data_IF_647870078092
#
_entry.id   IF_647870078092
#
_cell.length_a   1.000
_cell.length_b   1.000
_cell.length_c   1.000
_cell.angle_alpha   90.00
_cell.angle_beta   90.00
_cell.angle_gamma   90.00
#
_symmetry.space_group_name_H-M   'P 1'
#
loop_
_entity.id
_entity.type
_entity.pdbx_description
1 polymer ?
#
# COMPACT_ATOMS: atom_id res chain seq x y z
N UNK A 1 2.35 32.57 15.35
CA UNK A 1 3.68 31.11 15.11
C UNK A 1 2.81 30.53 13.95
N UNK A 2 3.36 30.19 13.16
CA UNK A 2 2.03 28.57 12.44
C UNK A 2 3.38 27.51 13.47
N UNK A 3 3.08 26.70 13.74
CA UNK A 3 3.72 25.58 14.09
C UNK A 3 4.38 24.76 12.81
N UNK A 4 4.27 25.32 11.65
CA UNK A 4 5.04 24.42 10.32
C UNK A 4 5.80 25.21 9.78
N UNK A 5 7.08 25.02 9.68
CA UNK A 5 7.45 25.98 8.52
C UNK A 5 7.75 25.86 7.54
N UNK A 6 6.51 26.59 6.92
CA UNK A 6 6.75 26.82 5.20
C UNK A 6 7.20 27.54 4.82
N UNK A 7 7.88 26.63 3.38
CA UNK A 7 8.52 27.48 2.37
C UNK A 7 7.78 28.64 1.93
N UNK A 8 6.54 28.34 1.40
CA UNK A 8 5.50 29.75 1.12
C UNK A 8 3.88 29.72 1.83
N UNK A 9 3.40 30.48 1.96
CA UNK A 9 2.46 30.82 2.38
C UNK A 9 1.61 31.38 1.62
N UNK A 10 0.35 31.27 0.80
CA UNK A 10 -0.80 31.78 0.43
C UNK A 10 -1.92 32.28 0.63
N UNK A 11 -2.44 33.12 0.77
CA UNK A 11 -4.05 33.19 1.42
C UNK A 11 -4.41 33.03 0.37
N UNK A 12 -6.11 32.81 0.40
CA UNK A 12 -6.88 32.51 -0.62
C UNK A 12 -8.45 32.64 -0.21
N UNK A 13 -8.93 33.50 -0.54
CA UNK A 13 -10.27 33.32 -0.75
C UNK A 13 -11.41 32.23 -0.33
N UNK A 14 -12.25 32.12 0.40
CA UNK A 14 -12.93 30.72 0.33
C UNK A 14 -13.64 30.00 -0.90
N UNK A 15 -13.99 31.31 -2.06
CA UNK A 15 -13.68 30.77 -3.05
C UNK A 15 -13.37 30.16 -4.06
N UNK A 16 -12.36 30.71 -3.82
CA UNK A 16 -10.58 29.78 -4.25
C UNK A 16 -10.54 28.47 -3.54
N UNK A 17 -10.26 28.71 -2.49
CA UNK A 17 -10.29 27.35 -0.87
C UNK A 17 -11.30 26.14 -2.21
N UNK A 18 -12.15 26.52 -2.08
CA UNK A 18 -13.67 25.59 -2.46
C UNK A 18 -13.13 25.02 -3.21
N UNK A 19 -12.80 25.72 -4.84
CA UNK A 19 -12.34 25.54 -6.01
C UNK A 19 -11.22 24.20 -5.72
N UNK A 20 -10.11 24.27 -5.13
CA UNK A 20 -8.90 23.20 -4.70
C UNK A 20 -8.79 22.23 -4.28
N UNK A 21 -10.24 22.20 -3.34
CA UNK A 21 -10.63 21.18 -1.94
C UNK A 21 -11.70 20.57 -2.85
N UNK A 22 -11.17 19.12 -2.67
CA UNK A 22 -12.84 17.58 -3.41
C UNK A 22 -13.14 17.40 -2.59
N UNK A 23 -13.23 18.33 -1.51
CA UNK A 23 -13.92 18.07 0.15
C UNK A 23 -15.54 18.70 -0.01
N UNK A 24 -16.34 18.04 0.61
CA UNK A 24 -17.47 18.61 0.53
C UNK A 24 -17.63 19.52 2.11
N UNK A 25 -16.63 18.98 2.96
CA UNK A 25 -16.70 20.10 4.20
C UNK A 25 -15.65 21.32 3.98
N UNK A 26 -15.87 22.27 4.98
CA UNK A 26 -15.22 23.55 4.96
C UNK A 26 -13.79 23.12 5.00
N UNK A 27 -12.81 23.21 4.16
CA UNK A 27 -11.29 23.33 4.22
C UNK A 27 -10.97 24.08 4.28
N UNK A 28 -10.02 25.12 5.55
CA UNK A 28 -9.43 25.67 6.33
C UNK A 28 -7.89 26.10 5.49
N UNK A 29 -7.22 24.89 5.31
CA UNK A 29 -6.43 24.50 4.66
C UNK A 29 -5.48 23.50 3.79
N UNK A 30 -4.71 23.82 2.73
CA UNK A 30 -4.57 23.07 1.70
C UNK A 30 -2.48 23.05 1.62
N UNK A 31 -2.04 21.53 2.20
CA UNK A 31 -1.04 21.54 1.82
C UNK A 31 -0.27 21.32 0.16
N UNK A 32 0.63 21.90 -0.21
CA UNK A 32 1.45 21.30 -1.68
C UNK A 32 2.48 20.40 -1.29
N UNK A 33 2.96 19.20 -0.78
CA UNK A 33 4.31 19.07 -0.55
C UNK A 33 4.92 18.14 -1.73
N UNK A 34 6.03 18.13 -1.42
CA UNK A 34 7.36 17.29 -2.67
C UNK A 34 6.86 15.80 -1.93
N UNK A 35 6.84 15.00 -3.15
CA UNK A 35 6.73 14.07 -2.64
C UNK A 35 8.07 13.24 -2.97
N UNK A 36 8.13 12.28 -1.46
CA UNK A 36 9.39 11.88 -0.94
C UNK A 36 9.74 10.40 -1.66
N UNK A 37 10.69 10.13 -2.34
CA UNK A 37 10.95 9.03 -2.55
C UNK A 37 11.66 7.97 -1.75
N UNK A 38 10.67 7.16 -1.43
CA UNK A 38 11.43 6.10 -0.24
C UNK A 38 11.69 4.73 -0.39
N UNK A 39 12.97 4.12 -0.46
CA UNK A 39 13.43 3.03 -0.46
C UNK A 39 13.10 2.03 0.59
N UNK A 40 12.36 0.80 0.18
CA UNK A 40 12.12 0.01 0.86
C UNK A 40 13.53 -0.92 1.63
N UNK A 41 14.14 -0.96 2.65
CA UNK A 41 15.60 -0.97 3.14
C UNK A 41 15.74 -2.23 4.01
N UNK A 42 14.64 -2.59 4.46
CA UNK A 42 14.54 -3.64 5.27
C UNK A 42 12.94 -4.72 4.54
N UNK A 43 13.04 -6.28 4.32
CA UNK A 43 12.35 -6.49 4.13
C UNK A 43 12.20 -8.35 4.87
N UNK A 44 12.01 -7.95 6.07
CA UNK A 44 11.68 -9.45 7.03
C UNK A 44 10.38 -9.54 6.87
N UNK A 45 8.82 -8.30 6.85
CA UNK A 45 7.76 -8.16 6.43
C UNK A 45 7.27 -7.21 5.29
N UNK A 46 6.80 -8.20 4.36
CA UNK A 46 6.44 -7.12 3.22
C UNK A 46 5.12 -7.00 3.26
N UNK A 47 4.61 -6.15 2.31
CA UNK A 47 3.18 -6.29 1.91
C UNK A 47 2.82 -5.95 0.11
N UNK A 48 2.90 -6.90 -0.92
CA UNK A 48 2.09 -6.73 -1.66
C UNK A 48 1.33 -7.07 -2.33
N UNK A 49 0.36 -5.79 -3.04
CA UNK A 49 -0.90 -4.91 -3.28
C UNK A 49 -1.13 -5.07 -4.60
N UNK A 50 -2.32 -6.21 -5.31
CA UNK A 50 -1.71 -6.09 -6.61
C UNK A 50 -3.19 -5.86 -7.33
N UNK A 51 -3.28 -5.06 -7.92
CA UNK A 51 -4.15 -4.01 -8.60
C UNK A 51 -5.54 -3.87 -7.95
N UNK A 52 -5.35 -3.61 -6.48
CA UNK A 52 -6.06 -2.42 -5.62
C UNK A 52 -6.59 -1.21 -6.16
N UNK A 53 -8.14 -1.58 -6.85
CA UNK A 53 -8.74 -0.55 -7.24
C UNK A 53 -9.42 0.66 -6.46
N UNK A 54 -9.83 0.33 -5.21
CA UNK A 54 -10.51 1.50 -4.47
C UNK A 54 -9.68 2.45 -3.86
N UNK A 55 -9.67 3.79 -3.59
CA UNK A 55 -8.90 4.04 -2.78
C UNK A 55 -8.85 4.25 -1.37
N UNK A 56 -9.64 3.68 -1.18
CA UNK A 56 -10.24 3.96 0.63
C UNK A 56 -9.41 2.42 0.90
N UNK A 57 -9.84 1.05 0.23
CA UNK A 57 -9.00 0.08 0.40
C UNK A 57 -7.47 0.16 0.50
N UNK A 58 -7.08 0.80 -0.25
CA UNK A 58 -5.61 1.21 -0.45
C UNK A 58 -4.69 1.82 0.91
N UNK A 59 -5.60 2.77 1.11
CA UNK A 59 -4.93 3.31 2.20
C UNK A 59 -5.62 2.71 3.76
N UNK A 60 -6.85 1.90 3.59
CA UNK A 60 -6.43 1.04 4.97
C UNK A 60 -5.75 -0.02 5.14
N UNK A 61 -5.26 -0.34 3.81
CA UNK A 61 -4.13 -1.88 3.68
C UNK A 61 -2.77 -1.44 4.23
N UNK A 62 -2.79 0.11 3.41
CA UNK A 62 -0.82 0.87 4.03
C UNK A 62 -1.43 0.85 5.48
N UNK A 63 -2.03 1.56 6.04
CA UNK A 63 -2.65 1.82 7.57
C UNK A 63 -2.46 0.69 8.31
N UNK A 64 -2.96 -0.61 7.57
CA UNK A 64 -2.93 -1.89 8.28
C UNK A 64 -1.48 -2.68 8.67
N UNK A 65 -0.90 -2.42 7.25
CA UNK A 65 0.90 -2.83 7.29
C UNK A 65 1.32 -2.29 7.82
N UNK A 66 1.33 -1.01 8.31
CA UNK A 66 1.93 0.05 9.64
C UNK A 66 1.81 -0.55 11.17
N UNK A 67 0.66 -1.03 11.17
CA UNK A 67 0.01 -1.18 12.66
C UNK A 67 0.97 -2.78 12.91
N UNK A 68 0.72 -3.72 11.73
CA UNK A 68 1.15 -5.08 11.96
C UNK A 68 2.83 -5.32 11.77
N UNK A 69 3.33 -3.94 11.83
CA UNK A 69 5.21 -3.87 11.91
C UNK A 69 5.41 -4.61 10.35
N UNK A 70 5.03 -4.35 8.97
CA UNK A 70 5.29 -4.19 7.91
C UNK A 70 6.51 -3.54 7.77
N UNK A 71 7.80 -3.53 6.98
CA UNK A 71 8.96 -2.54 7.18
C UNK A 71 8.47 -2.13 5.49
N UNK A 72 7.69 -2.39 4.61
CA UNK A 72 7.43 -1.96 3.46
C UNK A 72 5.70 -2.62 2.80
N UNK A 73 5.45 -1.44 1.94
CA UNK A 73 4.53 -1.78 0.75
C UNK A 73 5.08 -1.96 -0.57
N UNK A 74 4.97 -2.76 -1.44
CA UNK A 74 4.82 -2.32 -2.86
C UNK A 74 3.44 -2.71 -3.50
N UNK A 75 2.88 -1.65 -4.17
CA UNK A 75 2.01 -2.04 -5.25
C UNK A 75 2.47 -2.08 -6.42
N UNK A 76 1.44 -2.72 -7.02
CA UNK A 76 1.68 -2.98 -8.78
C UNK A 76 1.34 -2.09 -9.61
N UNK A 77 1.75 -2.05 -10.75
CA UNK A 77 1.50 -0.62 -11.76
C UNK A 77 0.12 -0.96 -12.11
N UNK A 78 -0.86 -1.33 -12.03
CA UNK A 78 -2.20 -1.33 -12.26
C UNK A 78 -2.96 -0.87 -10.80
N UNK A 79 -2.40 -0.90 -9.76
CA UNK A 79 -2.90 -0.56 -8.43
C UNK A 79 -3.05 1.22 -8.26
N UNK A 80 -4.13 1.59 -7.85
CA UNK A 80 -4.90 2.94 -8.10
C UNK A 80 -3.77 3.83 -7.64
N UNK A 81 -3.43 5.00 -7.86
CA UNK A 81 -2.85 6.18 -7.41
C UNK A 81 -2.72 6.54 -5.70
N UNK A 82 -1.40 6.19 -5.62
CA UNK A 82 -0.88 6.58 -3.91
C UNK A 82 -0.97 7.76 -3.61
N UNK A 83 -1.08 8.92 -4.70
CA UNK A 83 -1.19 10.11 -3.98
C UNK A 83 -2.63 10.28 -4.46
N UNK A 84 -3.27 9.91 -4.53
CA UNK A 84 -4.87 10.24 -5.08
C UNK A 84 -5.34 10.66 -3.48
N UNK A 85 -6.20 11.77 -3.34
CA UNK A 85 -6.54 12.63 -2.06
C UNK A 85 -7.24 11.46 -0.95
N UNK A 86 -8.13 10.71 -1.55
CA UNK A 86 -8.71 9.68 -1.37
C UNK A 86 -7.99 8.41 -0.55
N UNK A 87 -7.03 8.59 -1.11
CA UNK A 87 -5.65 7.43 -0.74
C UNK A 87 -5.08 8.38 0.45
N UNK A 88 -4.54 9.44 0.16
CA UNK A 88 -4.32 10.27 0.98
C UNK A 88 -4.24 10.59 2.74
N UNK A 89 -5.86 10.95 2.72
CA UNK A 89 -6.90 10.84 3.84
C UNK A 89 -7.48 9.16 4.18
N UNK A 90 -7.52 8.10 3.58
CA UNK A 90 -7.85 6.94 4.03
C UNK A 90 -6.58 6.40 4.88
N UNK A 91 -5.25 6.28 4.62
CA UNK A 91 -3.72 6.18 5.16
C UNK A 91 -3.52 6.57 6.76
N UNK A 92 -4.36 8.07 6.47
CA UNK A 92 -4.98 8.76 8.09
C UNK A 92 -3.08 8.85 8.85
N UNK A 93 -2.40 9.35 7.70
CA UNK A 93 -1.09 9.74 8.09
C UNK A 93 -0.15 8.14 7.99
N UNK A 94 -0.17 7.25 8.14
CA UNK A 94 0.74 6.30 7.66
C UNK A 94 1.47 6.07 6.48
N UNK A 95 0.89 6.48 5.15
CA UNK A 95 1.87 7.09 4.33
C UNK A 95 2.70 7.36 4.23
N UNK A 96 3.15 8.30 5.37
CA UNK A 96 4.62 9.38 5.63
C UNK A 96 5.42 8.82 6.59
N UNK A 97 5.06 6.96 7.08
CA UNK A 97 5.57 6.63 8.33
C UNK A 97 6.13 5.23 7.76
N UNK A 98 5.49 4.55 6.75
CA UNK A 98 6.09 3.28 5.56
C UNK A 98 6.25 3.64 4.34
N UNK A 99 7.37 2.98 3.76
CA UNK A 99 8.16 3.21 2.17
C UNK A 99 6.85 2.59 1.59
N UNK A 100 5.85 3.20 0.88
CA UNK A 100 4.93 2.38 -0.31
C UNK A 100 5.92 2.84 -1.97
N UNK A 101 6.03 1.97 -2.03
CA UNK A 101 6.71 1.61 -3.73
C UNK A 101 5.92 1.21 -4.98
N UNK A 102 5.85 1.57 -6.23
CA UNK A 102 5.16 0.74 -7.21
C UNK A 102 6.49 0.07 -8.12
N UNK A 103 6.13 -1.40 -8.35
CA UNK A 103 6.74 -1.97 -8.89
C UNK A 103 6.01 -2.80 -9.67
N UNK A 104 6.76 -3.25 -10.95
CA UNK A 104 6.73 -4.82 -11.52
C UNK A 104 6.74 -6.13 -10.72
N UNK A 105 5.50 -6.48 -10.54
CA UNK A 105 5.56 -7.57 -9.27
C UNK A 105 6.30 -9.07 -10.84
N UNK A 106 6.03 -8.69 -11.86
CA UNK A 106 6.76 -10.53 -12.72
C UNK A 106 8.60 -9.97 -12.17
N UNK A 107 9.04 -8.71 -11.89
CA UNK A 107 10.24 -8.65 -11.58
C UNK A 107 10.63 -8.82 -10.86
N UNK A 108 9.54 -8.13 -9.53
CA UNK A 108 10.25 -7.80 -8.17
C UNK A 108 9.65 -8.75 -7.01
N UNK A 109 8.91 -10.22 -7.68
CA UNK A 109 8.43 -11.65 -6.81
C UNK A 109 10.26 -12.36 -6.99
N UNK A 110 10.61 -12.77 -8.30
CA UNK A 110 11.59 -13.41 -8.56
C UNK A 110 13.13 -12.99 -7.71
N UNK A 111 13.17 -11.29 -7.57
CA UNK A 111 14.34 -10.70 -6.85
C UNK A 111 14.13 -11.21 -5.41
N UNK A 112 12.87 -10.95 -4.63
CA UNK A 112 12.28 -10.73 -2.89
C UNK A 112 12.84 -12.62 -3.08
N UNK A 113 12.66 -13.55 -3.89
CA UNK A 113 12.75 -15.08 -3.38
C UNK A 113 14.31 -15.17 -3.63
N UNK A 114 14.95 -14.54 -5.05
CA UNK A 114 16.37 -14.40 -5.00
C UNK A 114 17.13 -14.10 -3.55
N UNK A 115 16.50 -13.12 -2.79
CA UNK A 115 16.90 -12.55 -1.63
C UNK A 115 16.52 -13.95 -0.28
N UNK A 116 15.95 -14.84 -0.30
CA UNK A 116 15.48 -15.42 0.78
C UNK A 116 14.08 -15.09 1.39
N UNK A 117 13.40 -14.07 0.63
CA UNK A 117 11.81 -13.69 1.14
C UNK A 117 10.92 -14.79 0.38
N UNK A 118 10.14 -15.31 1.16
CA UNK A 118 8.72 -16.34 1.22
C UNK A 118 7.90 -15.64 0.14
N UNK A 119 7.79 -15.56 -0.89
CA UNK A 119 6.28 -15.04 -1.25
C UNK A 119 5.07 -15.95 -1.06
N UNK A 120 4.02 -15.43 -0.38
CA UNK A 120 3.05 -15.93 0.31
C UNK A 120 1.44 -15.24 -0.46
N UNK A 121 1.01 -15.92 -1.63
CA UNK A 121 -0.16 -15.17 -2.13
C UNK A 121 -1.67 -15.93 -1.37
N UNK A 122 -2.46 -14.89 -1.26
CA UNK A 122 -3.69 -15.02 -1.05
C UNK A 122 -4.35 -15.69 -2.35
N UNK A 123 -5.26 -16.84 -2.39
CA UNK A 123 -6.08 -17.92 -3.63
C UNK A 123 -7.13 -18.43 -2.61
N UNK A 124 -8.06 -18.50 -3.77
CA UNK A 124 -8.78 -19.45 -3.25
C UNK A 124 -8.81 -20.95 -3.84
N UNK A 125 -8.15 -21.03 -4.93
CA UNK A 125 -7.77 -22.07 -5.50
C UNK A 125 -6.81 -22.93 -5.12
N UNK A 126 -6.63 -24.14 -4.75
CA UNK A 126 -5.75 -24.82 -4.55
C UNK A 126 -4.27 -24.24 -3.65
N UNK A 127 -5.21 -23.98 -2.10
CA UNK A 127 -4.31 -23.34 -1.21
C UNK A 127 -4.60 -23.97 0.31
N UNK A 128 -3.43 -23.63 0.80
CA UNK A 128 -3.85 -24.47 2.12
C UNK A 128 -3.87 -23.29 3.40
N UNK A 129 -4.19 -23.62 4.58
CA UNK A 129 -4.46 -22.58 5.47
C UNK A 129 -3.26 -21.37 6.06
N UNK A 130 -3.24 -20.78 5.91
CA UNK A 130 -2.35 -20.08 6.97
C UNK A 130 -1.29 -20.60 7.91
N UNK A 131 -1.95 -21.50 8.77
CA UNK A 131 -1.16 -22.06 10.23
C UNK A 131 -0.67 -23.34 9.37
N UNK A 132 -0.70 -23.67 8.65
CA UNK A 132 0.28 -24.01 7.52
C UNK A 132 1.76 -23.66 7.27
N UNK A 133 1.39 -22.86 6.80
CA UNK A 133 2.89 -22.24 6.31
C UNK A 133 3.81 -22.12 7.24
N UNK A 134 5.25 -22.80 6.91
CA UNK A 134 6.24 -22.26 8.29
C UNK A 134 6.48 -20.60 8.01
N UNK A 135 6.47 -20.42 9.44
CA UNK A 135 7.06 -19.32 9.96
C UNK A 135 8.63 -19.09 9.24
N UNK A 136 8.78 -17.75 8.60
CA UNK A 136 10.52 -17.37 8.08
C UNK A 136 10.34 -16.27 8.36
N UNK A 137 11.83 -16.01 8.48
CA UNK A 137 12.07 -14.62 9.00
C UNK A 137 11.66 -13.45 8.07
N UNK A 138 11.68 -14.08 6.66
CA UNK A 138 11.24 -12.67 5.38
C UNK A 138 10.40 -13.22 4.91
N UNK A 139 8.99 -12.68 4.84
CA UNK A 139 7.65 -13.12 3.95
C UNK A 139 7.21 -11.80 3.00
N UNK A 140 6.53 -11.70 2.06
CA UNK A 140 5.95 -10.74 1.33
C UNK A 140 4.83 -11.59 1.63
N UNK A 141 3.70 -10.93 1.48
CA UNK A 141 1.85 -11.56 1.51
C UNK A 141 1.57 -10.64 0.29
N UNK A 142 1.07 -11.17 -0.53
CA UNK A 142 0.06 -11.06 -1.19
C UNK A 142 -1.31 -10.97 -1.52
N UNK A 143 -1.43 -9.57 -1.51
CA UNK A 143 -2.82 -9.47 -1.05
C UNK A 143 -3.36 -8.80 -2.79
N UNK A 144 -4.47 -9.14 -3.27
CA UNK A 144 -5.37 -8.93 -4.78
C UNK A 144 -6.41 -7.93 -4.77
N UNK A 145 -6.88 -7.52 -6.22
CA UNK A 145 -7.91 -6.96 -6.37
C UNK A 145 -9.38 -7.35 -5.62
N UNK A 146 -9.72 -6.61 -5.61
CA UNK A 146 -11.61 -6.81 -4.72
C UNK A 146 -12.06 -8.05 -4.96
N UNK A 147 -12.39 -7.69 -6.40
CA UNK A 147 -13.08 -8.61 -7.72
C UNK A 147 -12.48 -9.74 -8.09
N UNK A 148 -11.08 -9.54 -8.30
CA UNK A 148 -10.36 -10.45 -8.97
C UNK A 148 -9.67 -11.31 -8.90
N UNK A 149 -9.25 -10.62 -7.03
CA UNK A 149 -8.44 -11.57 -6.29
C UNK A 149 -6.85 -11.56 -7.01
N UNK A 150 -5.75 -12.38 -7.06
CA UNK A 150 -4.32 -12.16 -7.25
C UNK A 150 -4.59 -12.68 -8.75
N UNK A 151 -3.26 -11.21 -9.70
CA UNK A 151 -3.25 -12.26 -11.05
C UNK A 151 -2.99 -14.33 -10.82
N UNK A 152 -3.06 -14.68 -12.20
CA UNK A 152 -2.76 -16.22 -11.57
C UNK A 152 -1.36 -16.34 -11.96
N UNK A 153 -0.15 -15.19 -12.93
CA UNK A 153 0.92 -15.31 -12.79
C UNK A 153 1.82 -14.83 -11.54
N UNK A 154 0.97 -14.00 -10.58
CA UNK A 154 1.71 -13.77 -9.49
C UNK A 154 1.64 -15.01 -8.59
N UNK A 155 0.23 -15.81 -8.24
CA UNK A 155 -0.09 -16.29 -7.95
C UNK A 155 0.87 -18.09 -8.11
N UNK A 156 1.07 -18.31 -9.43
CA UNK A 156 1.75 -19.40 -9.93
C UNK A 156 3.33 -18.92 -9.45
N UNK A 157 3.64 -17.94 -9.49
CA UNK A 157 5.41 -17.88 -9.16
C UNK A 157 5.15 -17.45 -7.47
N UNK A 158 4.53 -18.08 -6.92
CA UNK A 158 4.44 -17.55 -5.25
C UNK A 158 4.95 -18.84 -4.59
N UNK A 159 5.47 -19.03 -3.35
CA UNK A 159 6.18 -20.00 -2.69
C UNK A 159 4.54 -20.81 -2.14
N UNK A 160 3.90 -20.02 -1.58
CA UNK A 160 2.89 -20.42 -1.12
C UNK A 160 1.83 -20.00 -1.47
N UNK A 161 0.42 -20.49 -0.88
CA UNK A 161 -1.04 -20.36 -1.64
C UNK A 161 -1.61 -20.69 -0.75
N UNK A 162 -2.41 -18.98 0.40
CA UNK A 162 -3.27 -19.28 1.43
C UNK A 162 -4.20 -18.85 1.22
N UNK A 163 -5.43 -19.33 1.99
CA UNK A 163 -6.92 -19.05 2.38
C UNK A 163 -6.93 -18.48 3.53
N UNK A 164 -7.71 -17.08 3.42
CA UNK A 164 -7.87 -17.07 4.57
C UNK A 164 -9.54 -17.70 5.01
N UNK A 165 -9.19 -18.32 6.07
CA UNK A 165 -11.14 -18.50 6.87
C UNK A 165 -11.15 -17.64 7.30
N UNK A 166 -12.28 -17.56 6.75
CA UNK A 166 -13.47 -16.63 7.51
C UNK A 166 -14.56 -17.34 8.09
N UNK A 167 -15.03 -17.32 9.31
CA UNK A 167 -16.33 -17.66 10.04
C UNK A 167 -17.39 -17.03 9.00
#
# INVERSE_FOLDING_TARGET
>A
TSPFDFEHVVEVTPAIMAKLSENVSNVHYIAVCRQRKLDITKQNRLLLLDGIQDPGNLGTLIRTAISFGFDGVYCSTETCDLYNDKVIRSTQGALFHIPVVRKDFSTLIPTLQSQGVKVIATSLQESTTMREIPVTECMAFVMGNEGQGVHQDIIAQADYRVRIEME
#
